data_IF_920827014324
#
_entry.id   IF_920827014324
#
_cell.length_a   1.000
_cell.length_b   1.000
_cell.length_c   1.000
_cell.angle_alpha   90.00
_cell.angle_beta   90.00
_cell.angle_gamma   90.00
#
_symmetry.space_group_name_H-M   'P 1'
#
loop_
_entity.id
_entity.type
_entity.pdbx_description
1 polymer ?
#
# COMPACT_ATOMS: atom_id res chain seq x y z
N UNK A 1 -32.26 6.60 -14.32
CA UNK A 1 -32.16 5.95 -12.69
C UNK A 1 -30.44 5.72 -12.51
N UNK A 2 -29.85 6.71 -13.17
CA UNK A 2 -28.00 6.71 -12.47
C UNK A 2 -28.42 8.28 -11.34
N UNK A 3 -29.18 8.76 -11.32
CA UNK A 3 -29.31 10.23 -10.19
C UNK A 3 -29.39 10.06 -8.72
N UNK A 4 -29.33 8.80 -8.56
CA UNK A 4 -29.57 7.94 -7.35
C UNK A 4 -28.39 7.30 -6.49
N UNK A 5 -27.23 7.20 -7.26
CA UNK A 5 -26.08 6.60 -6.66
C UNK A 5 -25.28 7.68 -5.76
N UNK A 6 -24.73 7.52 -4.67
CA UNK A 6 -24.44 8.23 -4.04
C UNK A 6 -23.08 8.41 -4.26
N UNK A 7 -22.61 9.83 -4.34
CA UNK A 7 -21.24 9.87 -4.82
C UNK A 7 -20.42 10.27 -4.48
N UNK A 8 -18.82 9.58 -4.00
CA UNK A 8 -18.02 9.21 -2.92
C UNK A 8 -17.41 8.04 -2.14
N UNK A 9 -18.60 7.07 -2.39
CA UNK A 9 -18.97 5.92 -1.79
C UNK A 9 -18.17 4.92 -3.07
N UNK A 10 -16.78 4.10 -2.86
CA UNK A 10 -16.83 3.55 -3.59
C UNK A 10 -18.11 1.99 -4.15
N UNK A 11 -18.33 2.15 -5.44
CA UNK A 11 -19.21 1.00 -6.37
C UNK A 11 -18.24 0.12 -6.83
N UNK A 12 -19.52 -0.82 -6.95
CA UNK A 12 -18.97 -2.16 -7.31
C UNK A 12 -18.02 -2.10 -8.69
N UNK A 13 -18.28 -1.11 -9.42
CA UNK A 13 -17.88 -0.66 -11.01
C UNK A 13 -16.60 -0.08 -10.59
N UNK A 14 -16.03 0.58 -9.43
CA UNK A 14 -15.18 1.81 -9.06
C UNK A 14 -14.04 0.21 -8.62
N UNK A 15 -13.90 -0.99 -9.33
CA UNK A 15 -12.66 -1.25 -9.19
C UNK A 15 -11.92 -1.41 -10.21
N UNK A 16 -11.00 -0.57 -10.75
CA UNK A 16 -9.66 -0.19 -11.47
C UNK A 16 -8.72 -0.64 -10.64
N UNK A 17 -8.17 -1.33 -11.60
CA UNK A 17 -6.95 -2.40 -10.81
C UNK A 17 -6.12 -1.07 -10.28
N UNK A 18 -4.93 -1.57 -9.15
CA UNK A 18 -4.14 -0.45 -8.64
C UNK A 18 -3.05 -0.62 -9.88
N UNK A 19 -2.48 0.88 -10.39
CA UNK A 19 -1.76 1.02 -11.41
C UNK A 19 -0.62 1.83 -10.68
N UNK A 20 0.79 1.27 -10.77
CA UNK A 20 2.12 1.89 -9.98
C UNK A 20 2.63 2.80 -11.21
N UNK A 21 1.66 3.71 -11.62
CA UNK A 21 2.39 4.97 -12.03
C UNK A 21 2.46 6.25 -11.56
N UNK A 22 1.73 6.40 -9.98
CA UNK A 22 2.64 7.43 -9.44
C UNK A 22 3.76 7.30 -8.76
N UNK A 23 4.57 8.07 -8.45
CA UNK A 23 5.62 7.89 -7.36
C UNK A 23 5.51 7.47 -6.15
N UNK A 24 4.21 8.20 -5.71
CA UNK A 24 3.81 7.63 -4.69
C UNK A 24 2.97 6.03 -3.96
N UNK A 25 2.70 6.18 -5.67
CA UNK A 25 1.78 4.37 -4.95
C UNK A 25 3.11 3.56 -5.17
N UNK A 26 4.35 3.86 -5.65
CA UNK A 26 5.86 3.02 -5.86
C UNK A 26 5.94 2.98 -4.09
N UNK A 27 6.11 4.31 -3.77
CA UNK A 27 6.57 4.25 -2.61
C UNK A 27 5.87 3.62 -1.36
N UNK A 28 4.39 4.05 -1.41
CA UNK A 28 3.62 3.09 -0.30
C UNK A 28 3.18 1.60 -0.31
N UNK A 29 3.39 1.15 -1.68
CA UNK A 29 3.11 0.05 -1.98
C UNK A 29 4.30 -1.04 -2.09
N UNK A 30 5.07 -0.50 -2.32
CA UNK A 30 6.79 -1.22 -2.53
C UNK A 30 7.83 -0.66 -1.26
N UNK A 31 8.11 -0.13 -1.60
CA UNK A 31 8.99 0.62 -0.40
C UNK A 31 9.11 0.68 0.83
N UNK A 32 7.91 0.78 1.11
CA UNK A 32 7.46 0.99 2.80
C UNK A 32 7.22 -0.72 3.39
N UNK A 33 6.58 -1.26 2.53
CA UNK A 33 7.21 -2.91 3.07
C UNK A 33 8.29 -3.34 3.00
N UNK A 34 9.18 -3.14 2.02
CA UNK A 34 10.79 -3.48 2.12
C UNK A 34 11.39 -2.74 2.96
N UNK A 35 11.37 -2.06 3.60
CA UNK A 35 11.98 -1.08 4.75
C UNK A 35 11.52 -2.03 5.78
N UNK A 36 10.23 -1.99 6.02
CA UNK A 36 9.34 -2.58 7.25
C UNK A 36 10.04 -4.08 7.61
N UNK A 37 10.26 -4.89 6.53
CA UNK A 37 10.88 -6.01 6.64
C UNK A 37 12.14 -6.05 6.65
N UNK A 38 13.09 -5.13 5.97
CA UNK A 38 14.63 -4.85 6.31
C UNK A 38 14.69 -4.82 7.68
N UNK A 39 14.47 -3.67 8.33
CA UNK A 39 14.60 -3.30 9.43
C UNK A 39 14.24 -4.31 10.40
N UNK A 40 13.09 -4.84 10.51
CA UNK A 40 12.78 -5.79 11.15
C UNK A 40 13.96 -7.08 11.46
N UNK A 41 14.38 -7.66 10.29
CA UNK A 41 15.90 -8.39 9.82
C UNK A 41 16.72 -7.73 10.79
N UNK A 42 16.97 -6.55 10.38
CA UNK A 42 18.31 -6.11 11.34
C UNK A 42 18.31 -5.92 12.73
N UNK A 43 17.51 -5.44 13.05
CA UNK A 43 16.53 -5.13 14.64
C UNK A 43 17.16 -7.06 14.88
N UNK A 44 16.70 -7.37 14.42
CA UNK A 44 16.54 -9.24 15.20
C UNK A 44 17.80 -9.81 15.37
N UNK A 45 18.95 -9.30 13.94
CA UNK A 45 20.50 -9.91 13.77
C UNK A 45 21.06 -8.86 14.97
N UNK A 46 20.45 -7.77 15.60
CA UNK A 46 21.49 -6.75 16.42
C UNK A 46 20.79 -7.61 18.12
N UNK A 47 19.61 -8.32 18.36
CA UNK A 47 19.25 -9.20 19.18
C UNK A 47 20.40 -10.57 19.91
N UNK A 48 20.32 -10.67 18.59
CA UNK A 48 21.31 -11.98 18.56
C UNK A 48 22.81 -11.85 18.89
N UNK A 49 23.45 -10.45 19.01
CA UNK A 49 25.03 -10.67 19.34
C UNK A 49 25.00 -9.83 20.47
N UNK A 50 23.71 -9.55 21.43
CA UNK A 50 24.05 -8.85 22.69
C UNK A 50 23.65 -10.42 23.25
#
# INVERSE_FOLDING_TARGET
>A
MLLQIPQGVPHPDDNEPLTLESPFDIILYVVIPIIILGSYFWWRKKKKKK
#
